data_IF_332175588832
#
_entry.id   IF_332175588832
#
_cell.length_a   1.000
_cell.length_b   1.000
_cell.length_c   1.000
_cell.angle_alpha   90.00
_cell.angle_beta   90.00
_cell.angle_gamma   90.00
#
_symmetry.space_group_name_H-M   'P 1'
#
loop_
_entity.id
_entity.type
_entity.pdbx_description
1 polymer ?
#
# COMPACT_ATOMS: atom_id res chain seq x y z
N UNK A 1 22.62 -24.34 -6.25
CA UNK A 1 21.63 -25.30 -5.83
C UNK A 1 20.71 -24.25 -4.80
N UNK A 2 19.69 -24.97 -4.42
CA UNK A 2 18.36 -23.65 -3.99
C UNK A 2 18.61 -24.16 -2.19
N UNK A 3 18.69 -22.81 -1.75
CA UNK A 3 19.60 -22.47 -0.80
C UNK A 3 18.61 -22.95 0.41
N UNK A 4 17.72 -23.40 -0.15
CA UNK A 4 16.72 -23.96 1.46
C UNK A 4 17.21 -25.40 1.15
N UNK A 5 17.40 -25.65 0.72
CA UNK A 5 17.97 -27.55 0.85
C UNK A 5 18.89 -27.70 1.34
N UNK A 6 20.08 -26.84 0.94
CA UNK A 6 21.63 -26.44 1.87
C UNK A 6 21.29 -26.75 3.21
N UNK A 7 20.01 -25.78 3.82
CA UNK A 7 19.82 -25.77 5.20
C UNK A 7 19.40 -27.12 5.55
N UNK A 8 18.57 -27.65 4.44
CA UNK A 8 17.66 -29.14 5.24
C UNK A 8 19.22 -30.11 5.46
N UNK A 9 19.87 -29.96 4.44
CA UNK A 9 20.72 -31.23 4.75
C UNK A 9 21.92 -30.74 5.48
N UNK A 10 22.06 -30.03 5.95
CA UNK A 10 23.13 -29.30 7.08
C UNK A 10 22.53 -29.96 8.75
N UNK A 11 20.91 -29.64 8.90
CA UNK A 11 20.25 -29.73 9.75
C UNK A 11 20.40 -30.99 9.63
N UNK A 12 20.19 -32.04 8.59
CA UNK A 12 19.95 -33.45 8.65
C UNK A 12 20.78 -34.33 9.36
N UNK A 13 22.06 -33.48 8.74
CA UNK A 13 23.94 -33.79 9.07
C UNK A 13 24.01 -33.71 10.75
N UNK A 14 23.46 -32.51 11.40
CA UNK A 14 23.55 -31.90 12.42
C UNK A 14 22.89 -32.94 13.75
N UNK A 15 21.66 -33.70 13.19
CA UNK A 15 20.52 -34.70 13.83
C UNK A 15 21.14 -36.17 13.79
N UNK A 16 21.65 -36.50 12.44
CA UNK A 16 21.76 -37.94 11.95
C UNK A 16 23.69 -37.84 12.88
N UNK A 17 24.16 -37.21 12.84
CA UNK A 17 25.64 -37.42 13.20
C UNK A 17 26.16 -36.71 14.19
N UNK A 18 25.51 -35.90 14.91
CA UNK A 18 25.66 -34.97 16.18
C UNK A 18 25.55 -33.49 15.71
N UNK A 19 25.44 -32.87 16.94
CA UNK A 19 25.36 -31.53 16.90
C UNK A 19 26.94 -30.67 16.15
N UNK A 20 27.68 -31.48 17.01
CA UNK A 20 29.23 -31.06 16.42
C UNK A 20 29.87 -30.93 14.85
N UNK A 21 29.33 -32.49 14.29
CA UNK A 21 29.24 -32.51 12.97
C UNK A 21 28.41 -31.66 12.29
N UNK A 22 27.44 -31.40 12.34
CA UNK A 22 26.46 -30.45 12.12
C UNK A 22 27.47 -28.70 12.14
N UNK A 23 27.59 -28.38 12.72
CA UNK A 23 27.89 -26.98 12.50
C UNK A 23 29.71 -26.75 11.95
N UNK A 24 30.20 -28.13 11.83
CA UNK A 24 31.26 -28.10 11.14
C UNK A 24 30.54 -28.42 9.59
N UNK A 25 29.67 -28.91 9.25
CA UNK A 25 29.18 -29.48 7.96
C UNK A 25 28.31 -27.61 7.29
N UNK A 26 27.87 -26.89 8.65
CA UNK A 26 27.20 -25.36 8.53
C UNK A 26 28.45 -24.36 7.89
N UNK A 27 29.54 -24.45 8.75
CA UNK A 27 30.65 -23.74 8.18
C UNK A 27 31.45 -23.52 6.49
N UNK A 28 31.31 -25.02 6.45
CA UNK A 28 31.58 -25.47 5.31
C UNK A 28 30.94 -25.02 4.14
N UNK A 29 29.99 -25.14 3.92
CA UNK A 29 28.93 -24.53 3.18
C UNK A 29 28.69 -23.55 3.34
N UNK A 30 28.35 -22.75 3.95
CA UNK A 30 27.89 -21.32 4.12
C UNK A 30 29.16 -20.73 3.77
N UNK A 31 30.38 -20.76 3.26
CA UNK A 31 31.38 -20.54 2.55
C UNK A 31 30.72 -19.98 0.83
N UNK A 32 30.49 -21.43 0.51
CA UNK A 32 29.81 -21.54 -0.35
C UNK A 32 28.47 -20.54 -1.06
N UNK A 33 27.73 -20.63 -0.14
CA UNK A 33 26.48 -20.05 -0.59
C UNK A 33 26.60 -18.74 -0.27
N UNK A 34 27.38 -17.74 0.64
CA UNK A 34 27.64 -16.15 0.90
C UNK A 34 28.22 -15.43 -0.11
N UNK A 35 28.96 -16.92 -1.02
CA UNK A 35 29.69 -16.82 -2.22
C UNK A 35 28.85 -16.53 -3.90
N UNK A 36 27.66 -17.18 -3.69
CA UNK A 36 26.39 -17.62 -4.80
C UNK A 36 26.14 -16.10 -5.43
N UNK A 37 26.04 -16.22 -6.76
CA UNK A 37 25.33 -14.67 -7.29
C UNK A 37 23.70 -14.70 -6.67
N UNK A 38 22.91 -15.86 -6.05
CA UNK A 38 21.86 -15.57 -5.38
C UNK A 38 21.70 -14.91 -4.20
N UNK A 39 22.79 -15.48 -3.25
CA UNK A 39 23.03 -14.09 -1.86
C UNK A 39 23.38 -13.17 -2.26
N UNK A 40 24.24 -12.63 -2.95
CA UNK A 40 24.29 -11.14 -3.76
C UNK A 40 22.86 -10.76 -3.77
N UNK A 41 21.80 -11.43 -4.43
CA UNK A 41 21.58 -10.66 -4.77
C UNK A 41 19.89 -10.17 -4.22
N UNK A 42 19.80 -11.51 -3.34
CA UNK A 42 18.79 -11.42 -1.89
C UNK A 42 19.25 -10.39 -1.14
N UNK A 43 20.95 -10.44 -0.39
CA UNK A 43 21.14 -9.52 0.05
C UNK A 43 21.16 -8.07 -0.89
N UNK A 44 21.49 -7.54 -1.99
CA UNK A 44 21.11 -6.51 -2.61
C UNK A 44 19.64 -5.94 -2.74
N UNK A 45 19.00 -6.99 -2.54
CA UNK A 45 17.37 -6.58 -2.09
C UNK A 45 17.00 -6.32 -0.84
N UNK A 46 17.39 -7.04 0.16
CA UNK A 46 17.27 -6.27 1.42
C UNK A 46 17.91 -5.02 1.87
N UNK A 47 18.88 -4.96 1.07
CA UNK A 47 19.46 -3.31 1.32
C UNK A 47 18.39 -2.24 0.83
N UNK A 48 17.98 -2.44 -0.42
CA UNK A 48 17.11 -2.20 -1.00
C UNK A 48 16.04 -1.22 -0.46
N UNK A 49 15.47 -2.55 0.00
CA UNK A 49 13.91 -2.44 1.00
C UNK A 49 14.43 -1.97 2.16
N UNK A 50 15.52 -2.18 3.02
CA UNK A 50 16.16 -0.87 4.29
C UNK A 50 16.09 0.40 3.55
N UNK A 51 16.58 0.93 2.21
CA UNK A 51 16.96 1.91 1.92
C UNK A 51 15.25 2.51 1.71
N UNK A 52 14.69 1.87 0.90
CA UNK A 52 13.31 2.53 0.89
C UNK A 52 12.41 2.35 2.20
N UNK A 53 12.75 1.51 2.68
CA UNK A 53 12.05 1.84 4.27
C UNK A 53 12.21 2.69 4.58
N UNK A 54 12.97 3.70 4.58
CA UNK A 54 13.81 4.82 5.96
C UNK A 54 12.68 5.95 4.47
N UNK A 55 11.94 5.94 4.34
CA UNK A 55 11.26 6.96 4.13
C UNK A 55 11.21 8.49 4.55
N UNK A 56 11.30 8.71 5.32
CA UNK A 56 12.11 10.02 6.14
C UNK A 56 13.86 10.41 6.16
N UNK A 57 13.93 9.30 5.40
CA UNK A 57 15.27 10.09 4.96
C UNK A 57 16.05 9.85 3.67
N UNK A 58 14.81 10.67 2.85
CA UNK A 58 14.87 10.81 1.37
C UNK A 58 15.88 12.04 1.15
N UNK A 59 17.01 11.59 0.24
CA UNK A 59 18.26 12.52 0.18
C UNK A 59 17.47 13.74 -0.50
N UNK A 60 17.88 15.08 -0.65
CA UNK A 60 17.61 16.07 -1.20
C UNK A 60 15.76 16.52 -0.83
N UNK A 61 15.40 15.81 0.23
CA UNK A 61 14.24 16.23 0.48
C UNK A 61 14.32 16.47 2.02
N UNK A 62 14.79 15.36 3.21
CA UNK A 62 14.58 15.49 4.22
C UNK A 62 15.93 15.94 5.06
N UNK A 63 17.16 16.18 4.33
CA UNK A 63 18.23 16.58 4.58
C UNK A 63 18.27 17.77 4.51
N UNK A 64 17.29 18.45 3.61
CA UNK A 64 16.91 20.17 3.46
C UNK A 64 15.76 20.37 4.23
N UNK A 65 15.48 19.74 5.11
CA UNK A 65 14.62 19.80 6.50
C UNK A 65 13.08 20.28 6.00
N UNK A 66 12.28 19.49 5.03
CA UNK A 66 11.43 19.43 4.74
C UNK A 66 10.49 17.73 5.25
N UNK A 67 9.43 18.35 5.91
CA UNK A 67 8.93 17.62 6.80
C UNK A 67 7.22 16.90 6.31
N UNK A 68 7.14 15.48 6.09
CA UNK A 68 6.16 15.37 4.88
C UNK A 68 5.00 15.41 6.29
N UNK A 69 3.77 15.94 5.48
CA UNK A 69 2.36 16.61 5.83
C UNK A 69 1.82 15.11 6.67
N UNK A 70 1.13 15.24 8.05
CA UNK A 70 0.57 14.00 8.29
C UNK A 70 -0.94 14.30 7.49
N UNK A 71 -1.27 12.71 7.30
CA UNK A 71 -2.37 11.95 6.76
C UNK A 71 -3.41 11.54 7.29
N UNK A 72 -4.38 12.03 8.06
CA UNK A 72 -5.36 11.40 9.34
C UNK A 72 -6.81 10.82 8.39
N UNK A 73 -7.03 11.72 7.04
CA UNK A 73 -8.50 11.60 6.52
C UNK A 73 -7.98 11.27 4.70
N UNK A 74 -8.29 9.94 4.51
CA UNK A 74 -7.91 9.85 3.03
C UNK A 74 -9.54 9.46 2.23
N UNK A 75 -9.88 9.79 0.96
CA UNK A 75 -10.92 9.62 0.18
C UNK A 75 -10.17 8.42 -0.62
N UNK A 76 -11.30 7.24 -0.71
CA UNK A 76 -10.50 6.58 -2.08
C UNK A 76 -11.91 6.36 -2.53
N UNK A 77 -11.67 6.83 -4.20
CA UNK A 77 -12.78 7.03 -5.07
C UNK A 77 -12.82 5.83 -6.12
N UNK A 78 -14.25 5.24 -6.42
CA UNK A 78 -14.36 3.84 -6.80
C UNK A 78 -14.03 2.79 -6.30
N UNK A 79 -15.16 1.85 -5.61
CA UNK A 79 -15.42 1.17 -4.53
C UNK A 79 -15.84 -0.44 -4.99
N UNK A 80 -16.65 -0.29 -6.78
CA UNK A 80 -16.91 -1.79 -6.73
C UNK A 80 -16.54 -2.42 -8.39
N UNK A 81 -16.47 -1.77 -8.88
CA UNK A 81 -16.30 -1.40 -10.68
C UNK A 81 -14.79 -2.13 -11.30
N UNK A 82 -13.71 -1.40 -10.46
CA UNK A 82 -12.71 -2.54 -10.60
C UNK A 82 -12.14 -3.56 -9.72
N UNK A 83 -12.07 -4.78 -9.79
CA UNK A 83 -11.59 -5.67 -8.89
C UNK A 83 -11.09 -5.04 -7.42
N UNK A 84 -11.22 -5.99 -6.81
CA UNK A 84 -10.79 -5.37 -4.76
C UNK A 84 -9.67 -4.56 -4.46
N UNK A 85 -9.08 -3.81 -5.62
CA UNK A 85 -8.17 -2.31 -5.75
C UNK A 85 -8.15 -1.45 -4.72
N UNK A 86 -9.56 -0.83 -4.87
CA UNK A 86 -10.43 0.23 -3.27
C UNK A 86 -10.68 -0.40 -2.18
N UNK A 87 -10.77 -1.58 -1.99
CA UNK A 87 -11.08 -2.07 -0.61
C UNK A 87 -9.10 -2.51 -0.45
N UNK A 88 -8.84 -3.04 -0.87
CA UNK A 88 -7.24 -3.31 -0.48
C UNK A 88 -6.96 -1.84 -0.20
N UNK A 89 -7.17 -1.19 -0.67
CA UNK A 89 -6.24 -0.04 -0.79
C UNK A 89 -6.75 1.07 0.85
N UNK A 90 -8.43 0.78 0.93
CA UNK A 90 -8.79 1.12 2.39
C UNK A 90 -8.55 0.43 3.28
N UNK A 91 -7.98 -1.09 2.85
CA UNK A 91 -7.69 -1.87 4.73
C UNK A 91 -5.95 -1.53 4.75
N UNK A 92 -5.18 -1.13 3.93
CA UNK A 92 -3.88 -1.05 3.97
C UNK A 92 -3.96 0.26 5.18
N UNK A 93 -4.47 1.33 4.32
CA UNK A 93 -4.68 2.81 5.16
C UNK A 93 -5.07 2.66 7.09
N UNK A 94 -6.05 1.75 6.81
CA UNK A 94 -6.67 1.44 8.03
C UNK A 94 -5.65 0.66 9.09
N UNK A 95 -4.99 -0.56 8.42
CA UNK A 95 -3.75 -0.60 9.17
C UNK A 95 -2.71 0.38 9.88
N UNK A 96 -3.12 1.13 8.90
CA UNK A 96 -2.21 2.53 9.66
C UNK A 96 -2.61 3.23 10.29
N UNK A 97 -3.90 3.57 10.86
CA UNK A 97 -4.56 4.41 11.74
C UNK A 97 -5.55 5.36 10.86
N UNK A 98 -5.49 5.23 9.65
CA UNK A 98 -5.87 6.41 8.69
C UNK A 98 -7.25 6.33 8.52
N UNK A 99 -8.35 7.04 8.62
CA UNK A 99 -9.38 7.22 8.17
C UNK A 99 -10.00 7.35 6.84
N UNK A 100 -10.59 6.45 6.38
CA UNK A 100 -11.14 6.45 4.76
C UNK A 100 -12.80 6.30 4.42
N UNK A 101 -12.75 7.54 3.53
CA UNK A 101 -13.89 7.99 3.15
C UNK A 101 -14.23 7.13 1.67
N UNK A 102 -15.00 5.93 1.71
CA UNK A 102 -15.11 5.21 0.24
C UNK A 102 -16.30 5.88 -0.55
N UNK A 103 -16.41 6.71 -1.91
CA UNK A 103 -16.75 7.61 -2.71
C UNK A 103 -17.45 6.21 -3.84
N UNK A 104 -18.46 6.17 -3.80
CA UNK A 104 -19.15 5.58 -5.54
C UNK A 104 -20.04 6.42 -5.93
N UNK A 105 -20.11 6.02 -7.23
CA UNK A 105 -21.45 6.79 -7.87
C UNK A 105 -22.42 5.83 -7.37
N UNK A 106 -22.84 4.49 -7.22
CA UNK A 106 -24.07 3.91 -6.99
C UNK A 106 -23.93 2.77 -5.56
N UNK A 107 -25.21 3.16 -4.73
CA UNK A 107 -24.96 2.27 -3.76
C UNK A 107 -25.00 0.98 -3.24
N UNK A 108 -25.13 0.24 -5.07
CA UNK A 108 -24.82 -0.94 -4.91
C UNK A 108 -23.68 -1.49 -4.57
N UNK A 109 -23.01 -0.45 -5.78
CA UNK A 109 -21.07 -0.90 -5.77
C UNK A 109 -20.48 -0.23 -4.27
N UNK A 110 -21.14 0.72 -3.90
CA UNK A 110 -20.63 1.55 -2.34
C UNK A 110 -20.67 0.34 -1.18
N UNK A 111 -22.12 -0.39 -1.53
CA UNK A 111 -22.00 -1.41 -0.22
C UNK A 111 -21.82 -2.78 -0.37
N UNK A 112 -21.09 -3.13 -1.35
CA UNK A 112 -19.95 -3.95 -2.10
C UNK A 112 -18.73 -3.50 -1.67
N UNK A 113 -18.35 -2.35 -1.92
CA UNK A 113 -16.85 -2.02 -1.64
C UNK A 113 -17.22 -2.09 -0.09
N UNK A 114 -17.83 -1.45 0.85
CA UNK A 114 -17.62 -1.52 2.12
C UNK A 114 -17.38 -3.33 2.97
N UNK A 115 -18.49 -4.03 2.20
CA UNK A 115 -18.52 -5.31 2.54
C UNK A 115 -17.49 -5.74 2.09
N UNK A 116 -16.45 -6.01 0.95
CA UNK A 116 -15.05 -6.55 0.66
C UNK A 116 -14.16 -5.81 1.77
N UNK A 117 -14.09 -4.70 2.42
CA UNK A 117 -13.66 -3.89 2.98
C UNK A 117 -13.67 -4.60 4.38
N UNK A 118 -14.63 -4.52 4.70
CA UNK A 118 -15.27 -5.52 6.11
C UNK A 118 -14.73 -6.94 6.19
N UNK A 119 -14.86 -7.48 5.10
CA UNK A 119 -14.37 -9.13 4.88
C UNK A 119 -13.14 -8.90 4.90
N UNK A 120 -11.85 -8.62 4.32
CA UNK A 120 -10.45 -8.21 4.36
C UNK A 120 -10.08 -8.26 5.91
N UNK A 121 -10.62 -7.14 6.73
CA UNK A 121 -10.33 -6.81 8.06
C UNK A 121 -10.80 -8.13 8.93
N UNK A 122 -12.25 -8.47 8.62
CA UNK A 122 -12.17 -9.82 9.52
C UNK A 122 -11.12 -10.90 9.15
N UNK A 123 -11.23 -11.23 7.95
CA UNK A 123 -9.88 -12.11 7.59
C UNK A 123 -8.08 -12.03 7.89
N UNK A 124 -8.12 -10.40 8.32
CA UNK A 124 -6.51 -10.47 9.33
C UNK A 124 -6.97 -10.55 10.68
N UNK A 125 -8.10 -10.98 10.95
CA UNK A 125 -8.01 -11.50 12.61
C UNK A 125 -8.18 -13.02 12.56
N UNK A 126 -9.22 -13.83 11.98
CA UNK A 126 -8.55 -15.11 11.79
C UNK A 126 -7.21 -15.68 11.00
N UNK A 127 -6.69 -14.75 10.80
CA UNK A 127 -5.26 -15.00 10.86
C UNK A 127 -4.18 -14.68 11.79
N UNK A 128 -4.62 -14.51 12.78
CA UNK A 128 -4.34 -13.48 14.24
C UNK A 128 -3.21 -12.26 14.20
N UNK A 129 -3.78 -11.41 12.69
CA UNK A 129 -3.09 -10.44 13.18
C UNK A 129 -3.87 -8.99 13.39
N UNK A 130 -4.88 -8.97 14.06
CA UNK A 130 -5.51 -8.05 14.41
C UNK A 130 -6.63 -9.12 15.28
N UNK A 131 -6.71 -7.85 16.65
CA UNK A 131 -7.93 -8.01 17.64
C UNK A 131 -9.19 -7.95 17.19
N UNK A 132 -10.17 -8.31 18.00
CA UNK A 132 -11.72 -8.08 17.42
C UNK A 132 -11.66 -6.37 17.69
N UNK A 133 -11.19 -5.91 18.93
CA UNK A 133 -11.56 -4.75 19.01
C UNK A 133 -10.85 -4.02 17.81
N UNK A 134 -9.76 -3.92 17.56
CA UNK A 134 -9.19 -3.14 16.64
C UNK A 134 -9.85 -3.26 15.36
N UNK A 135 -10.21 -4.35 14.73
CA UNK A 135 -11.69 -3.98 13.33
C UNK A 135 -12.95 -3.34 14.03
N UNK A 136 -13.19 -3.85 15.27
CA UNK A 136 -14.20 -2.33 15.50
C UNK A 136 -14.15 -1.20 15.24
N UNK A 137 -12.75 -0.73 15.91
CA UNK A 137 -12.41 0.13 15.52
C UNK A 137 -12.17 1.02 14.57
N UNK A 138 -11.45 -0.12 13.50
CA UNK A 138 -11.18 -0.03 11.73
C UNK A 138 -12.86 0.06 11.29
N UNK A 139 -13.49 -0.25 11.45
CA UNK A 139 -15.28 -0.49 10.87
C UNK A 139 -15.69 0.72 11.42
N UNK A 140 -15.19 1.39 11.98
CA UNK A 140 -15.96 2.84 12.41
C UNK A 140 -15.27 4.25 12.07
N UNK A 141 -13.95 3.97 11.50
CA UNK A 141 -12.97 5.06 10.88
C UNK A 141 -13.59 4.89 9.44
N UNK A 142 -14.27 3.40 8.76
CA UNK A 142 -14.88 3.72 7.53
C UNK A 142 -15.90 4.65 7.39
N UNK A 143 -16.18 5.55 6.19
CA UNK A 143 -17.23 5.77 6.01
C UNK A 143 -17.64 5.87 4.23
N UNK A 144 -18.83 5.30 4.00
CA UNK A 144 -19.27 5.57 2.60
C UNK A 144 -19.90 6.46 2.16
N UNK A 145 -19.97 6.98 0.92
CA UNK A 145 -20.43 8.08 0.10
C UNK A 145 -20.97 8.28 -1.01
N UNK A 146 -22.05 8.67 -1.64
CA UNK A 146 -22.54 8.86 -2.84
C UNK A 146 -21.73 10.44 -3.51
N UNK A 147 -21.72 10.81 -2.93
CA UNK A 147 -21.57 12.48 -2.87
C UNK A 147 -19.74 13.03 -2.12
N UNK A 148 -19.21 14.28 -2.36
CA UNK A 148 -18.84 14.59 -2.11
C UNK A 148 -18.39 15.90 -0.82
N UNK A 149 -19.55 15.44 0.50
CA UNK A 149 -20.29 16.29 1.41
C UNK A 149 -18.54 15.96 2.79
N UNK A 150 -18.12 14.43 2.65
CA UNK A 150 -17.13 14.58 3.27
C UNK A 150 -16.09 15.17 3.11
N UNK A 151 -15.44 15.38 2.02
CA UNK A 151 -14.52 16.11 1.02
C UNK A 151 -13.46 17.15 2.19
N UNK A 152 -14.29 17.83 2.98
CA UNK A 152 -14.17 18.97 3.38
C UNK A 152 -12.53 18.93 4.54
N UNK A 153 -12.35 18.00 4.89
CA UNK A 153 -11.24 17.71 5.60
C UNK A 153 -10.52 16.51 5.29
N UNK A 154 -10.33 16.24 3.96
CA UNK A 154 -9.67 15.34 3.57
C UNK A 154 -7.92 15.60 3.14
N UNK A 155 -6.70 14.98 3.61
CA UNK A 155 -5.88 15.39 3.27
C UNK A 155 -5.27 14.72 2.06
N UNK A 156 -5.75 13.58 1.62
CA UNK A 156 -5.65 12.73 0.56
C UNK A 156 -6.61 12.48 -0.37
N UNK A 157 -6.69 12.45 -1.79
CA UNK A 157 -7.57 11.59 -2.26
C UNK A 157 -6.77 10.57 -2.99
N UNK A 158 -7.40 9.02 -3.63
CA UNK A 158 -6.95 7.86 -4.34
C UNK A 158 -7.73 8.00 -5.26
N UNK A 159 -8.01 8.29 -6.49
CA UNK A 159 -8.57 7.81 -7.57
C UNK A 159 -8.20 6.27 -7.91
N UNK A 160 -9.17 5.15 -7.46
CA UNK A 160 -9.21 4.23 -8.19
C UNK A 160 -10.09 3.61 -9.14
N UNK A 161 -10.56 4.43 -10.12
CA UNK A 161 -11.24 4.50 -11.01
C UNK A 161 -10.86 3.90 -12.72
N UNK A 162 -11.85 3.55 -13.82
CA UNK A 162 -11.67 2.98 -14.62
C UNK A 162 -10.67 3.84 -15.38
N UNK A 163 -9.90 3.38 -16.39
CA UNK A 163 -8.37 3.54 -17.12
C UNK A 163 -9.81 4.68 -18.56
N UNK A 164 -10.11 5.72 -18.27
CA UNK A 164 -10.57 6.92 -18.71
C UNK A 164 -10.25 8.21 -18.99
N UNK A 165 -9.57 8.94 -19.81
CA UNK A 165 -9.21 10.00 -19.32
C UNK A 165 -10.30 11.24 -19.20
N UNK A 166 -10.70 11.32 -19.93
CA UNK A 166 -12.11 12.34 -19.89
C UNK A 166 -12.49 11.82 -18.41
N UNK A 167 -12.90 10.97 -18.48
CA UNK A 167 -13.47 10.50 -17.00
C UNK A 167 -12.62 11.28 -15.58
N UNK A 168 -11.10 10.89 -15.83
CA UNK A 168 -10.13 11.45 -14.97
C UNK A 168 -10.01 12.38 -14.77
N UNK A 169 -10.30 13.25 -15.87
CA UNK A 169 -10.43 15.24 -15.59
C UNK A 169 -11.36 15.15 -15.41
N UNK A 170 -12.80 14.46 -15.79
CA UNK A 170 -13.71 15.35 -14.78
C UNK A 170 -13.75 15.09 -13.48
N UNK A 171 -13.05 13.73 -12.97
CA UNK A 171 -13.72 13.58 -11.03
C UNK A 171 -12.58 14.48 -10.55
N UNK A 172 -11.43 14.72 -11.08
CA UNK A 172 -9.78 15.37 -10.44
C UNK A 172 -10.67 16.89 -10.37
N UNK A 173 -11.32 17.55 -11.51
CA UNK A 173 -11.66 18.86 -11.31
C UNK A 173 -13.19 19.22 -10.74
N UNK A 174 -13.69 17.89 -10.40
CA UNK A 174 -14.87 17.70 -9.20
C UNK A 174 -13.94 17.92 -7.88
N UNK A 175 -13.45 17.12 -7.61
CA UNK A 175 -12.41 16.60 -6.11
C UNK A 175 -11.51 17.92 -6.04
N UNK A 176 -10.94 19.05 -7.20
CA UNK A 176 -10.28 20.10 -6.59
C UNK A 176 -10.87 21.13 -6.40
N UNK A 177 -12.58 21.12 -6.56
CA UNK A 177 -12.94 21.76 -6.09
C UNK A 177 -13.81 21.86 -4.78
N UNK A 178 -14.05 19.85 -4.36
CA UNK A 178 -14.49 19.37 -3.38
C UNK A 178 -13.46 19.20 -2.03
N UNK A 179 -11.97 19.69 -2.06
CA UNK A 179 -10.81 19.77 -1.10
C UNK A 179 -10.75 20.50 -0.74
N UNK A 180 -10.19 21.05 0.20
CA UNK A 180 -8.89 21.95 0.91
C UNK A 180 -7.66 22.02 -0.14
N UNK A 181 -7.60 23.32 -0.19
CA UNK A 181 -5.84 23.13 -0.98
C UNK A 181 -5.00 22.36 -0.41
N UNK A 182 -5.13 22.19 0.66
CA UNK A 182 -3.86 21.46 0.84
C UNK A 182 -4.24 19.85 0.68
N UNK A 183 -5.03 19.17 -0.08
CA UNK A 183 -5.48 17.64 -0.06
C UNK A 183 -4.26 17.36 -1.59
N UNK A 184 -3.93 16.32 -1.04
CA UNK A 184 -2.92 15.66 -2.21
C UNK A 184 -3.94 15.02 -3.23
N UNK A 185 -4.28 15.07 -4.33
CA UNK A 185 -4.60 14.39 -5.09
C UNK A 185 -3.95 12.90 -6.07
N UNK A 186 -4.33 11.90 -5.65
CA UNK A 186 -3.77 10.74 -6.20
C UNK A 186 -4.61 9.73 -7.24
N UNK A 187 -3.78 9.52 -8.16
CA UNK A 187 -4.42 8.41 -8.85
C UNK A 187 -3.79 7.15 -8.68
N UNK A 188 -4.69 6.11 -8.65
CA UNK A 188 -4.00 4.50 -9.11
C UNK A 188 -4.28 4.10 -10.36
N UNK A 189 -3.33 4.87 -11.26
CA UNK A 189 -3.08 4.25 -12.62
C UNK A 189 -2.04 4.01 -13.52
N UNK A 190 -1.98 3.13 -14.41
CA UNK A 190 -0.52 2.62 -14.69
C UNK A 190 0.09 2.66 -15.94
N UNK A 191 -0.77 3.17 -16.63
CA UNK A 191 -0.24 3.99 -17.65
C UNK A 191 -1.11 4.98 -18.34
N UNK A 192 -1.64 5.93 -17.81
CA UNK A 192 -1.70 6.79 -18.15
C UNK A 192 -1.04 8.14 -17.45
N UNK A 193 -0.42 9.26 -18.59
CA UNK A 193 0.11 10.26 -18.20
C UNK A 193 -0.71 11.17 -16.74
N UNK A 194 0.20 11.55 -15.75
CA UNK A 194 -0.72 12.26 -14.76
C UNK A 194 -0.53 14.16 -15.32
N UNK A 195 0.08 14.33 -16.13
CA UNK A 195 0.30 15.40 -16.85
C UNK A 195 -1.10 15.39 -17.58
N UNK A 196 -1.55 14.90 -18.12
CA UNK A 196 -2.86 14.80 -18.89
C UNK A 196 -3.97 14.39 -18.10
N UNK A 197 -4.13 13.88 -16.95
CA UNK A 197 -4.67 13.83 -15.72
C UNK A 197 -5.39 15.67 -15.10
N UNK A 198 -4.13 15.93 -14.55
CA UNK A 198 -4.22 17.40 -14.38
C UNK A 198 -4.53 18.37 -15.55
N UNK A 199 -4.50 18.24 -16.86
CA UNK A 199 -4.91 19.47 -17.53
C UNK A 199 -6.13 20.17 -17.54
N UNK A 200 -7.55 19.34 -16.40
CA UNK A 200 -8.08 20.22 -16.59
C UNK A 200 -8.78 20.58 -15.32
N UNK A 201 -7.64 20.85 -14.38
CA UNK A 201 -7.73 21.28 -13.12
C UNK A 201 -6.45 22.59 -12.89
N UNK A 202 -6.56 23.22 -11.99
CA UNK A 202 -6.12 24.86 -11.80
C UNK A 202 -4.59 24.48 -10.53
N UNK A 203 -4.65 23.26 -10.14
CA UNK A 203 -3.45 22.79 -8.59
C UNK A 203 -2.92 21.03 -9.47
N UNK A 204 -2.24 21.49 -10.36
CA UNK A 204 -1.37 20.34 -10.86
C UNK A 204 0.17 20.03 -10.04
N UNK A 205 0.45 20.43 -9.21
CA UNK A 205 1.81 20.50 -7.97
C UNK A 205 0.78 19.40 -6.70
N UNK A 206 -0.29 19.57 -6.98
CA UNK A 206 -0.66 18.95 -5.89
C UNK A 206 -1.13 17.19 -6.32
N UNK A 207 -1.13 16.70 -7.80
CA UNK A 207 -1.49 15.51 -8.33
C UNK A 207 -0.51 14.33 -8.26
N UNK A 208 -0.47 13.18 -7.43
CA UNK A 208 0.52 12.57 -8.00
C UNK A 208 0.01 11.14 -8.50
N UNK A 209 1.01 10.17 -8.65
CA UNK A 209 0.39 9.04 -8.91
C UNK A 209 0.96 7.85 -7.45
N UNK A 210 -0.41 7.10 -7.24
CA UNK A 210 -0.32 6.37 -6.19
C UNK A 210 -0.87 4.61 -6.97
N UNK A 211 0.25 4.24 -7.46
CA UNK A 211 -0.21 3.18 -8.03
C UNK A 211 0.35 1.40 -7.09
N UNK A 212 -0.76 1.19 -7.00
CA UNK A 212 -1.07 -0.08 -5.59
C UNK A 212 -0.68 -1.11 -6.94
N UNK A 213 -0.35 -2.20 -6.75
CA UNK A 213 -0.20 -3.43 -6.95
C UNK A 213 -1.08 -4.70 -6.52
N UNK A 214 -1.71 -5.78 -7.55
CA UNK A 214 -2.29 -6.33 -7.26
C UNK A 214 -2.17 -7.56 -6.78
#
# INVERSE_FOLDING_TARGET
>A
MPQHQVCLDTIKVGIVQGGYSGVLQEKKVFTDVVSSGTSKGLVHAFFSQCATSKLLEVPNVTDVGLKPRHVKKVAVIGGGLMDSGPSGIATALFLSNISVVLKEVNSKYLLKGLKSVEANVRGLVTRGKLTQDKVQKTLSMLKGVLDHSEFKDVDMVIGAVIKSVPLKQKIFSEIEKACPAHCILATNTSTIDLNIVGEKTSSQDRIVGAHFFR
#
